data_IF_698092711757
#
_entry.id   IF_698092711757
#
_cell.length_a   1.000
_cell.length_b   1.000
_cell.length_c   1.000
_cell.angle_alpha   90.00
_cell.angle_beta   90.00
_cell.angle_gamma   90.00
#
_symmetry.space_group_name_H-M   'P 1'
#
loop_
_entity.id
_entity.type
_entity.pdbx_description
1 polymer ?
#
# COMPACT_ATOMS: atom_id res chain seq x y z
N UNK A 1 11.95 -19.97 13.98
CA UNK A 1 11.75 -19.40 14.20
C UNK A 1 10.88 -18.94 14.13
N UNK A 2 11.15 -18.17 14.38
CA UNK A 2 10.65 -17.52 15.10
C UNK A 2 9.28 -16.84 14.75
N UNK A 3 9.06 -17.68 14.93
CA UNK A 3 7.85 -16.78 14.07
C UNK A 3 7.06 -17.06 15.08
N UNK A 4 7.29 -16.74 16.66
CA UNK A 4 6.16 -16.70 17.52
C UNK A 4 5.61 -15.44 17.43
N UNK A 5 4.70 -15.08 17.52
CA UNK A 5 3.76 -13.81 17.49
C UNK A 5 4.07 -13.02 15.96
N UNK A 6 4.58 -13.30 15.32
CA UNK A 6 4.58 -12.82 14.03
C UNK A 6 3.90 -13.76 13.04
N UNK A 7 3.60 -12.46 12.25
CA UNK A 7 2.49 -12.78 11.11
C UNK A 7 3.19 -13.84 9.96
N UNK A 8 3.04 -15.01 9.40
CA UNK A 8 3.17 -15.26 8.25
C UNK A 8 3.11 -14.64 7.02
N UNK A 9 4.29 -14.88 6.49
CA UNK A 9 4.51 -13.67 5.19
C UNK A 9 2.98 -14.07 4.01
N UNK A 10 2.84 -15.46 4.00
CA UNK A 10 1.07 -15.98 3.16
C UNK A 10 0.16 -15.06 3.72
N UNK A 11 0.00 -14.85 5.29
CA UNK A 11 -0.76 -14.02 5.68
C UNK A 11 -1.04 -12.81 5.51
N UNK A 12 -0.12 -12.40 5.34
CA UNK A 12 0.58 -10.60 5.31
C UNK A 12 0.06 -10.77 3.75
N UNK A 13 0.52 -11.22 2.63
CA UNK A 13 0.29 -11.43 1.54
C UNK A 13 -1.69 -11.11 1.24
N UNK A 14 -2.01 -11.91 1.53
CA UNK A 14 -3.87 -12.26 1.88
C UNK A 14 -4.02 -10.45 2.53
N UNK A 15 -3.92 -10.26 3.39
CA UNK A 15 -4.40 -9.07 4.19
C UNK A 15 -4.16 -7.85 3.33
N UNK A 16 -2.04 -7.92 2.82
CA UNK A 16 -2.79 -6.49 1.90
C UNK A 16 -3.60 -6.62 0.42
N UNK A 17 -3.72 -7.69 0.02
CA UNK A 17 -4.58 -8.06 -0.96
C UNK A 17 -6.21 -7.49 -0.61
N UNK A 18 -6.40 -8.21 0.54
CA UNK A 18 -7.92 -7.51 1.00
C UNK A 18 -7.61 -6.21 0.96
N UNK A 19 -6.73 -5.87 1.50
CA UNK A 19 -6.31 -4.26 1.55
C UNK A 19 -6.59 -3.31 0.43
N UNK A 20 -5.63 -4.02 -0.41
CA UNK A 20 -5.70 -3.29 -2.00
C UNK A 20 -6.95 -3.26 -2.77
N UNK A 21 -8.18 -4.36 -2.34
CA UNK A 21 -9.15 -4.37 -2.97
C UNK A 21 -10.39 -3.54 -2.65
N UNK A 22 -9.74 -2.96 -1.38
CA UNK A 22 -10.87 -1.45 -0.89
C UNK A 22 -10.03 -0.52 -1.38
N UNK A 23 -9.51 -0.23 -1.85
CA UNK A 23 -8.77 0.90 -2.57
C UNK A 23 -9.64 1.42 -3.99
N UNK A 24 -10.00 2.46 -4.43
CA UNK A 24 -10.40 3.00 -5.82
C UNK A 24 -9.29 2.29 -6.69
N UNK A 25 -9.58 2.11 -7.80
CA UNK A 25 -8.86 1.50 -8.72
C UNK A 25 -7.54 2.60 -9.04
N UNK A 26 -7.59 3.82 -9.18
CA UNK A 26 -6.73 4.52 -9.57
C UNK A 26 -5.19 4.20 -8.48
N UNK A 27 -6.05 4.49 -7.06
CA UNK A 27 -4.87 4.48 -5.75
C UNK A 27 -4.55 2.92 -5.91
N UNK A 28 -5.46 2.02 -5.94
CA UNK A 28 -4.74 0.76 -5.89
C UNK A 28 -3.47 0.90 -7.40
N UNK A 29 -3.23 1.03 -8.38
CA UNK A 29 -2.43 1.19 -9.06
C UNK A 29 -1.50 1.90 -8.66
N UNK A 30 -1.49 3.05 -8.23
CA UNK A 30 -0.56 4.21 -7.53
C UNK A 30 0.19 3.37 -6.20
N UNK A 31 -0.46 2.57 -5.39
CA UNK A 31 0.20 2.11 -4.53
C UNK A 31 0.91 0.74 -5.06
N UNK A 32 0.44 0.17 -6.21
CA UNK A 32 1.40 -1.00 -6.49
C UNK A 32 2.57 -0.42 -7.53
N UNK A 33 2.45 0.56 -8.81
CA UNK A 33 3.93 1.22 -8.91
C UNK A 33 4.42 1.70 -8.07
N UNK A 34 4.27 2.16 -7.13
CA UNK A 34 4.97 2.90 -6.39
C UNK A 34 6.04 1.35 -5.13
N UNK A 35 4.98 0.70 -4.92
CA UNK A 35 5.68 -0.43 -4.19
C UNK A 35 5.80 -1.80 -4.60
N UNK A 36 5.44 -1.95 -5.47
CA UNK A 36 5.88 -3.15 -6.06
C UNK A 36 6.80 -2.93 -7.60
N UNK A 37 6.79 -1.75 -8.13
CA UNK A 37 7.23 -1.53 -9.42
C UNK A 37 8.25 -0.42 -8.80
N UNK A 38 8.73 -0.53 -8.09
CA UNK A 38 9.56 1.12 -7.77
C UNK A 38 9.58 1.85 -8.38
N UNK A 39 8.51 2.60 -8.93
CA UNK A 39 8.35 3.95 -9.35
C UNK A 39 8.42 5.09 -8.72
N UNK A 40 9.27 6.07 -9.11
CA UNK A 40 8.96 7.69 -8.10
C UNK A 40 7.51 8.14 -8.69
N UNK A 41 7.50 9.10 -7.76
CA UNK A 41 6.37 9.69 -7.71
C UNK A 41 5.96 10.24 -9.18
N UNK A 42 7.48 10.97 -9.61
CA UNK A 42 7.24 11.46 -10.84
C UNK A 42 6.74 10.67 -11.98
N UNK A 43 7.24 9.31 -11.92
CA UNK A 43 6.91 8.52 -12.83
C UNK A 43 5.67 8.26 -12.46
N UNK A 44 5.04 7.77 -11.47
CA UNK A 44 3.71 7.12 -11.73
C UNK A 44 2.92 8.77 -12.01
N UNK A 45 2.86 10.17 -11.48
CA UNK A 45 2.07 10.78 -12.06
C UNK A 45 2.20 11.12 -13.35
N UNK A 46 3.32 10.74 -14.63
CA UNK A 46 2.84 10.60 -15.09
C UNK A 46 2.25 9.57 -15.72
N UNK A 47 2.83 8.67 -15.45
CA UNK A 47 1.56 7.18 -16.25
C UNK A 47 0.64 7.42 -15.61
N UNK A 48 -0.23 8.21 -14.79
CA UNK A 48 -1.83 7.97 -14.48
C UNK A 48 -2.26 9.55 -14.86
N UNK A 49 -1.89 10.16 -15.17
CA UNK A 49 -2.03 11.60 -15.32
C UNK A 49 -2.38 12.77 -14.28
N UNK A 50 -1.84 12.78 -13.00
CA UNK A 50 -1.86 13.32 -11.72
C UNK A 50 -0.33 14.32 -11.57
N UNK A 51 -0.77 15.34 -10.60
CA UNK A 51 0.78 16.18 -10.62
C UNK A 51 1.09 15.42 -9.47
N UNK A 52 2.99 15.60 -9.82
CA UNK A 52 3.26 14.43 -8.44
C UNK A 52 2.83 14.73 -6.58
N UNK A 53 2.37 16.13 -6.86
CA UNK A 53 1.55 16.54 -5.28
C UNK A 53 0.93 15.56 -5.49
N UNK A 54 -0.01 15.15 -6.35
CA UNK A 54 -1.19 14.54 -5.99
C UNK A 54 -1.47 13.21 -5.54
N UNK A 55 0.15 12.60 -6.14
CA UNK A 55 0.57 11.08 -6.04
C UNK A 55 1.01 11.24 -4.56
N UNK A 56 1.86 12.45 -4.00
CA UNK A 56 2.88 11.83 -2.80
C UNK A 56 0.81 12.15 -2.09
N UNK A 57 0.39 12.98 -2.03
CA UNK A 57 -0.59 13.29 -1.15
C UNK A 57 -1.58 11.66 -0.86
N UNK A 58 -1.62 11.31 -2.14
CA UNK A 58 -2.34 9.99 -2.08
C UNK A 58 -1.83 8.70 -1.35
N UNK A 59 -0.68 8.74 -1.81
CA UNK A 59 0.14 7.77 -0.57
C UNK A 59 0.34 7.79 0.29
N UNK A 60 0.42 8.88 1.00
CA UNK A 60 0.39 9.83 2.43
C UNK A 60 -0.50 8.90 3.25
N UNK A 61 -2.04 9.13 2.18
CA UNK A 61 -3.84 8.69 3.05
C UNK A 61 -3.06 7.19 2.79
N UNK A 62 -2.65 6.34 1.44
CA UNK A 62 -3.19 5.56 1.41
C UNK A 62 -2.30 4.65 2.84
N UNK A 63 -1.05 5.03 2.60
CA UNK A 63 -0.04 4.31 4.08
C UNK A 63 -0.52 4.73 5.69
N UNK A 64 -1.65 5.95 5.73
CA UNK A 64 -2.07 5.69 6.35
C UNK A 64 -3.35 4.87 7.46
N UNK A 65 -3.98 4.43 6.22
CA UNK A 65 -5.00 3.62 6.34
C UNK A 65 -4.84 2.16 6.31
N UNK A 66 -3.39 2.11 5.55
CA UNK A 66 -2.94 0.63 6.16
C UNK A 66 -2.29 0.27 7.14
N UNK A 67 -1.87 1.80 7.69
CA UNK A 67 -0.87 1.19 9.14
C UNK A 67 -1.97 1.16 10.05
N UNK A 68 -3.63 1.91 9.90
CA UNK A 68 -5.06 1.92 10.64
C UNK A 68 -5.29 -0.02 10.49
N UNK A 69 -5.05 -0.36 9.24
CA UNK A 69 -5.83 -1.48 9.01
C UNK A 69 -5.23 -2.74 9.28
N UNK A 70 -4.21 -2.65 9.56
CA UNK A 70 -2.77 -3.59 9.88
C UNK A 70 -3.00 -3.29 11.47
N UNK A 71 -3.03 -2.14 12.24
CA UNK A 71 -3.05 -2.06 13.23
C UNK A 71 -4.60 -2.48 14.46
N UNK A 72 -5.25 -2.54 13.63
CA UNK A 72 -6.72 -2.94 13.97
C UNK A 72 -6.34 -4.64 13.79
N UNK A 73 -5.91 -5.37 13.03
CA UNK A 73 -6.24 -6.69 13.01
C UNK A 73 -4.50 -7.36 13.54
N UNK A 74 -4.22 -6.26 14.12
CA UNK A 74 -3.11 -7.00 15.38
C UNK A 74 -1.56 -7.10 14.60
N UNK A 75 -1.28 -6.35 13.65
CA UNK A 75 -0.12 -6.75 13.01
C UNK A 75 0.94 -5.25 12.90
N UNK A 76 1.55 -4.87 13.57
CA UNK A 76 2.77 -4.61 13.88
C UNK A 76 4.00 -4.62 13.28
N UNK A 77 4.45 -3.23 12.27
CA UNK A 77 5.21 -3.54 11.24
C UNK A 77 6.64 -2.67 11.89
#
# INVERSE_FOLDING_TARGET
DSVEGTIEAKELTCMLEAFLDTLPTKNREIFLRRYWFYESCAEIAEAVGLSEKNITVRLTRIRTRLKKYLTEREVFL
#
